data_IF_792726709608
#
_entry.id   IF_792726709608
#
_cell.length_a   1.000
_cell.length_b   1.000
_cell.length_c   1.000
_cell.angle_alpha   90.00
_cell.angle_beta   90.00
_cell.angle_gamma   90.00
#
_symmetry.space_group_name_H-M   'P 1'
#
loop_
_entity.id
_entity.type
_entity.pdbx_description
1 polymer ?
#
# COMPACT_ATOMS: atom_id res chain seq x y z
N UNK A 1 2.75 -10.73 -13.90
CA UNK A 1 2.64 -9.06 -13.87
C UNK A 1 1.46 -9.25 -12.99
N UNK A 2 1.37 -8.53 -11.54
CA UNK A 2 0.44 -8.13 -10.79
C UNK A 2 -0.45 -7.18 -11.01
N UNK A 3 -1.85 -7.11 -11.65
CA UNK A 3 -2.82 -6.23 -11.30
C UNK A 3 -2.72 -4.67 -10.14
N UNK A 4 -2.95 -3.98 -10.50
CA UNK A 4 -3.46 -2.99 -9.57
C UNK A 4 -4.27 -3.24 -8.70
N UNK A 5 -4.73 -3.46 -7.28
CA UNK A 5 -5.96 -3.76 -6.54
C UNK A 5 -6.29 -2.60 -5.83
N UNK A 6 -7.40 -1.52 -6.38
CA UNK A 6 -7.91 -0.84 -5.71
C UNK A 6 -7.88 -0.89 -4.27
N UNK A 7 -8.05 0.65 -3.35
CA UNK A 7 -7.61 0.67 -1.84
C UNK A 7 -9.18 0.03 -1.29
N UNK A 8 -10.11 0.57 -1.76
CA UNK A 8 -11.48 -0.33 -1.70
C UNK A 8 -11.60 -1.63 -1.82
N UNK A 9 -11.37 -2.12 -2.52
CA UNK A 9 -11.08 -3.77 -2.88
C UNK A 9 -10.17 -4.04 -1.53
N UNK A 10 -9.39 -3.86 -0.89
CA UNK A 10 -8.32 -4.06 0.21
C UNK A 10 -9.21 -3.88 1.16
N UNK A 11 -10.24 -2.66 1.48
CA UNK A 11 -10.80 -2.52 2.69
C UNK A 11 -11.67 -3.64 2.45
N UNK A 12 -12.79 -4.01 1.67
CA UNK A 12 -13.66 -5.21 1.64
C UNK A 12 -12.79 -6.11 2.29
N UNK A 13 -11.69 -6.51 1.42
CA UNK A 13 -11.28 -8.02 2.38
C UNK A 13 -10.81 -7.45 3.54
N UNK A 14 -10.25 -6.45 4.24
CA UNK A 14 -9.92 -6.64 5.40
C UNK A 14 -11.11 -6.52 6.37
N UNK A 15 -11.99 -5.79 6.13
CA UNK A 15 -13.45 -5.86 6.80
C UNK A 15 -13.89 -7.46 6.51
N UNK A 16 -14.03 -8.44 5.80
CA UNK A 16 -14.33 -9.39 5.82
C UNK A 16 -13.43 -10.76 6.61
N UNK A 17 -12.11 -9.80 6.66
CA UNK A 17 -10.84 -10.43 7.79
C UNK A 17 -11.35 -10.06 9.25
N UNK A 18 -11.59 -9.35 9.40
CA UNK A 18 -11.93 -8.88 10.61
C UNK A 18 -13.10 -9.42 11.18
N UNK A 19 -14.64 -9.84 10.63
CA UNK A 19 -15.37 -10.60 10.51
C UNK A 19 -15.32 -12.02 10.68
N UNK A 20 -13.72 -12.55 10.70
CA UNK A 20 -13.90 -13.93 11.26
C UNK A 20 -13.88 -14.80 9.73
N UNK A 21 -14.27 -14.27 8.42
CA UNK A 21 -14.49 -15.14 7.27
C UNK A 21 -13.00 -15.65 6.97
N UNK A 22 -12.76 -16.82 6.22
CA UNK A 22 -11.82 -17.94 6.00
C UNK A 22 -11.33 -17.30 4.48
N UNK A 23 -9.90 -17.50 4.85
CA UNK A 23 -9.34 -16.75 3.40
C UNK A 23 -9.36 -16.89 2.18
N UNK A 24 -9.81 -18.64 2.12
CA UNK A 24 -10.13 -18.73 0.62
C UNK A 24 -11.44 -18.38 0.16
N UNK A 25 -12.34 -18.41 1.33
CA UNK A 25 -13.65 -17.68 0.89
C UNK A 25 -13.72 -15.82 0.65
N UNK A 26 -12.13 -15.14 1.22
CA UNK A 26 -12.41 -13.40 1.35
C UNK A 26 -11.76 -13.53 -0.68
N UNK A 27 -11.33 -14.85 -0.92
CA UNK A 27 -10.31 -15.02 -2.19
C UNK A 27 -11.24 -15.15 -3.24
N UNK A 28 -12.06 -16.07 -3.07
CA UNK A 28 -13.57 -16.45 -4.07
C UNK A 28 -14.45 -14.63 -4.16
N UNK A 29 -14.82 -13.94 -3.22
CA UNK A 29 -15.76 -12.83 -2.93
C UNK A 29 -14.46 -11.67 -3.70
N UNK A 30 -13.43 -11.57 -3.43
CA UNK A 30 -12.63 -10.17 -3.93
C UNK A 30 -11.11 -10.36 -4.56
N UNK A 31 -11.23 -11.86 -5.05
CA UNK A 31 -10.02 -12.37 -6.03
C UNK A 31 -8.26 -11.85 -5.47
N UNK A 32 -8.78 -11.52 -4.33
CA UNK A 32 -7.22 -10.81 -3.67
C UNK A 32 -6.75 -12.59 -2.80
N UNK A 33 -5.39 -12.63 -3.58
CA UNK A 33 -4.27 -13.91 -3.32
C UNK A 33 -3.93 -13.89 -1.02
N UNK A 34 -4.28 -15.14 -0.59
CA UNK A 34 -3.73 -15.19 0.34
C UNK A 34 -2.44 -14.80 0.94
N UNK A 35 -1.27 -14.60 0.16
CA UNK A 35 0.02 -13.66 0.17
C UNK A 35 -0.42 -12.57 0.58
N UNK A 36 -1.06 -11.65 -0.28
CA UNK A 36 -1.85 -10.27 -0.47
C UNK A 36 -2.70 -10.03 0.54
N UNK A 37 -3.10 -10.99 1.03
CA UNK A 37 -4.27 -10.65 2.40
C UNK A 37 -3.31 -10.77 3.80
N UNK A 38 -1.95 -11.73 3.61
CA UNK A 38 -1.41 -11.49 4.95
C UNK A 38 -0.22 -10.33 4.77
N UNK A 39 -0.45 -9.40 3.85
CA UNK A 39 -0.16 -8.21 3.61
C UNK A 39 -0.42 -6.76 4.18
N UNK A 40 -1.70 -7.10 4.01
CA UNK A 40 -3.05 -6.00 4.11
C UNK A 40 -2.98 -6.01 5.39
N UNK A 41 -2.89 -7.19 6.19
CA UNK A 41 -3.09 -7.66 7.78
C UNK A 41 -2.25 -7.13 8.13
N UNK A 42 -0.88 -7.09 7.79
CA UNK A 42 0.59 -6.63 8.34
C UNK A 42 0.62 -5.28 8.05
N UNK A 43 0.20 -4.66 7.24
CA UNK A 43 -0.02 -3.45 6.79
C UNK A 43 -0.88 -2.37 7.99
N UNK A 44 -1.78 -2.96 8.32
CA UNK A 44 -2.90 -2.62 8.78
C UNK A 44 -3.03 -2.54 10.44
N UNK A 45 -2.40 -3.81 10.59
CA UNK A 45 -1.62 -3.69 12.11
C UNK A 45 -0.70 -2.25 12.07
N UNK A 46 0.74 -2.16 11.39
CA UNK A 46 1.67 -1.76 11.82
C UNK A 46 0.51 0.00 11.31
N UNK A 47 -0.14 0.58 10.66
CA UNK A 47 0.12 1.63 9.73
C UNK A 47 -1.79 1.89 10.44
N UNK A 48 -2.70 1.19 10.86
CA UNK A 48 -3.66 1.71 10.70
C UNK A 48 -4.79 1.44 9.61
N UNK A 49 -3.73 1.75 8.48
CA UNK A 49 -4.25 1.62 6.99
C UNK A 49 -3.85 0.27 6.01
N UNK A 50 -5.02 0.51 5.55
CA UNK A 50 -4.96 -0.70 3.81
C UNK A 50 -3.53 -0.14 2.97
N UNK A 51 -3.41 0.60 2.90
CA UNK A 51 -2.07 1.07 2.36
C UNK A 51 -1.37 2.04 2.70
N UNK A 52 0.18 1.67 2.96
CA UNK A 52 0.90 2.73 3.45
C UNK A 52 0.77 3.99 2.09
N UNK A 53 0.71 4.75 3.13
CA UNK A 53 1.36 6.50 2.48
C UNK A 53 2.42 6.55 2.87
N UNK A 54 3.18 7.11 2.39
CA UNK A 54 4.68 7.36 2.51
C UNK A 54 4.58 8.96 3.90
N UNK A 55 5.29 8.78 4.67
CA UNK A 55 5.03 9.85 5.71
C UNK A 55 5.65 11.15 5.25
N UNK A 56 6.54 11.34 4.28
CA UNK A 56 7.15 12.33 3.68
C UNK A 56 6.76 12.27 2.05
N UNK A 57 6.14 13.35 1.18
CA UNK A 57 6.50 13.62 -0.05
C UNK A 57 8.32 12.58 -0.55
N UNK A 58 8.24 11.81 -1.56
CA UNK A 58 9.60 11.11 -1.95
C UNK A 58 9.93 12.32 -2.97
N UNK A 59 11.26 11.99 -3.49
CA UNK A 59 11.98 12.81 -4.04
C UNK A 59 11.07 12.60 -5.25
N UNK A 60 10.62 14.11 -6.37
CA UNK A 60 10.02 13.97 -7.03
C UNK A 60 10.46 13.23 -8.47
N UNK A 61 9.83 12.70 -9.10
CA UNK A 61 9.60 11.84 -9.81
C UNK A 61 9.46 12.53 -10.82
N UNK A 62 10.91 13.60 -11.23
CA UNK A 62 11.07 14.49 -12.51
C UNK A 62 11.65 13.14 -13.88
N UNK A 63 10.86 12.85 -14.16
CA UNK A 63 10.95 12.13 -15.46
C UNK A 63 11.45 12.80 -17.15
N UNK A 64 12.45 14.46 -16.52
CA UNK A 64 13.19 14.91 -17.36
C UNK A 64 14.88 14.96 -16.99
N UNK A 65 15.81 14.83 -17.76
CA UNK A 65 16.62 14.97 -17.91
C UNK A 65 17.60 15.93 -17.50
N UNK A 66 16.57 16.99 -17.82
CA UNK A 66 17.12 18.53 -17.71
C UNK A 66 16.74 19.27 -16.49
N UNK A 67 15.55 18.55 -16.11
CA UNK A 67 15.04 19.94 -14.53
C UNK A 67 15.67 18.52 -13.02
N UNK A 68 16.70 17.89 -13.56
CA UNK A 68 17.75 17.55 -12.42
C UNK A 68 18.64 18.59 -11.55
N UNK A 69 18.15 19.40 -11.48
CA UNK A 69 18.68 20.42 -10.89
C UNK A 69 17.85 21.37 -9.99
N UNK A 70 18.15 21.03 -8.64
CA UNK A 70 16.97 21.64 -7.34
C UNK A 70 16.51 20.56 -6.53
N UNK A 71 16.69 19.63 -5.79
CA UNK A 71 16.33 19.47 -4.78
C UNK A 71 17.75 18.09 -4.15
N UNK A 72 18.78 18.96 -3.71
CA UNK A 72 19.80 18.50 -2.41
C UNK A 72 19.14 18.78 -1.23
N UNK A 73 18.13 17.82 -0.66
CA UNK A 73 18.94 17.59 0.62
C UNK A 73 19.44 18.40 1.49
N UNK A 74 18.74 19.56 1.98
CA UNK A 74 19.88 20.62 2.95
C UNK A 74 18.66 20.70 4.42
N UNK A 75 17.85 19.66 4.90
CA UNK A 75 17.27 19.05 6.01
C UNK A 75 17.92 17.73 6.58
N UNK A 76 19.35 17.60 6.84
CA UNK A 76 19.74 16.62 7.57
C UNK A 76 21.16 17.66 8.14
N UNK A 77 21.39 17.27 9.65
CA UNK A 77 22.45 17.68 10.20
C UNK A 77 22.85 19.45 10.67
N UNK A 78 22.56 19.84 11.64
CA UNK A 78 22.66 20.61 12.27
C UNK A 78 21.29 21.24 13.25
#
# INVERSE_FOLDING_TARGET
>A
MGRHISKERKQIALQMSVLGIRDPMIRRYTGISERSLRYIRKTFRETGEVVRTPVCAGRPRVLNSLDANVSYCLILVL
#
